data_IF_034436363495
#
_entry.id   IF_034436363495
#
_cell.length_a   1.000
_cell.length_b   1.000
_cell.length_c   1.000
_cell.angle_alpha   90.00
_cell.angle_beta   90.00
_cell.angle_gamma   90.00
#
_symmetry.space_group_name_H-M   'P 1'
#
loop_
_entity.id
_entity.type
_entity.pdbx_description
1 polymer ?
#
# COMPACT_ATOMS: atom_id res chain seq x y z
N UNK A 1 1.01 10.87 -24.90
CA UNK A 1 1.18 11.02 -26.12
C UNK A 1 0.37 9.34 -27.06
N UNK A 2 0.51 8.75 -26.27
CA UNK A 2 0.40 7.17 -26.73
C UNK A 2 0.91 6.26 -26.00
N UNK A 3 1.71 5.19 -26.60
CA UNK A 3 2.15 3.83 -26.69
C UNK A 3 3.23 3.49 -27.21
N UNK A 4 4.14 2.97 -26.36
CA UNK A 4 5.57 2.36 -27.47
C UNK A 4 5.57 0.89 -27.01
N UNK A 5 5.72 0.27 -28.22
CA UNK A 5 6.61 -1.11 -28.89
C UNK A 5 7.29 -1.48 -28.90
N UNK A 6 8.44 -2.35 -28.76
CA UNK A 6 9.79 -2.43 -29.08
C UNK A 6 9.64 -3.98 -29.73
N UNK A 7 11.19 -3.51 -30.57
CA UNK A 7 11.71 -5.01 -31.25
C UNK A 7 13.28 -5.19 -31.10
N UNK A 8 14.02 -6.40 -31.15
CA UNK A 8 14.80 -6.43 -31.32
C UNK A 8 15.31 -7.22 -32.65
N UNK A 9 16.50 -5.64 -32.82
CA UNK A 9 17.08 -5.67 -34.24
C UNK A 9 18.36 -6.35 -34.48
N UNK A 10 19.08 -6.82 -35.72
CA UNK A 10 20.37 -7.06 -35.90
C UNK A 10 21.51 -5.97 -34.99
N UNK A 11 22.63 -6.30 -34.96
CA UNK A 11 23.91 -5.42 -33.87
C UNK A 11 23.55 -4.57 -33.01
N UNK A 12 23.09 -5.66 -32.17
CA UNK A 12 21.96 -5.01 -31.12
C UNK A 12 21.65 -4.07 -30.68
N UNK A 13 21.10 -3.33 -31.91
CA UNK A 13 19.77 -2.28 -32.04
C UNK A 13 18.53 -2.60 -31.48
N UNK A 14 17.87 -1.52 -30.44
CA UNK A 14 16.79 -2.09 -30.18
C UNK A 14 15.75 -0.75 -31.09
N UNK A 15 14.49 -1.37 -31.76
CA UNK A 15 13.79 -0.80 -32.58
C UNK A 15 12.53 -0.47 -31.46
N UNK A 16 11.80 1.28 -31.46
CA UNK A 16 10.91 1.42 -30.22
C UNK A 16 9.81 2.04 -31.61
N UNK A 17 8.63 1.50 -31.28
CA UNK A 17 7.09 2.37 -31.86
C UNK A 17 6.54 2.93 -31.20
N UNK A 18 6.60 4.19 -31.37
CA UNK A 18 6.00 5.41 -30.40
C UNK A 18 4.82 5.39 -31.10
N UNK A 19 3.77 4.81 -31.37
CA UNK A 19 1.93 5.48 -31.45
C UNK A 19 1.81 6.35 -31.10
N UNK A 20 1.87 7.35 -31.86
CA UNK A 20 1.52 8.76 -31.35
C UNK A 20 0.12 9.25 -31.94
N UNK A 21 -0.93 8.97 -31.01
CA UNK A 21 -2.55 9.06 -30.57
C UNK A 21 -2.81 10.47 -30.41
N UNK A 22 -1.99 11.41 -29.51
CA UNK A 22 -2.09 12.88 -29.02
C UNK A 22 -0.83 13.33 -29.76
N UNK A 23 -0.88 14.05 -31.11
CA UNK A 23 0.41 14.88 -31.77
C UNK A 23 0.59 15.81 -30.96
N UNK A 24 2.05 16.64 -30.58
CA UNK A 24 2.42 17.24 -29.47
C UNK A 24 2.35 18.83 -30.16
N UNK A 25 1.67 19.53 -29.59
CA UNK A 25 1.44 20.65 -30.34
C UNK A 25 2.68 21.77 -30.75
N UNK A 26 3.37 21.47 -29.49
CA UNK A 26 4.75 22.32 -29.89
C UNK A 26 5.91 21.10 -30.43
N UNK A 27 5.19 20.51 -31.63
CA UNK A 27 6.75 19.35 -32.58
C UNK A 27 7.68 18.90 -31.53
N UNK A 28 7.47 18.60 -30.22
CA UNK A 28 8.68 17.96 -29.32
C UNK A 28 7.78 16.39 -29.34
N UNK A 29 8.42 15.47 -29.04
CA UNK A 29 7.70 13.98 -28.94
C UNK A 29 8.59 13.34 -27.82
N UNK A 30 8.46 13.78 -26.21
CA UNK A 30 9.36 13.63 -25.14
C UNK A 30 9.05 11.94 -24.80
N UNK A 31 9.73 11.46 -24.89
CA UNK A 31 9.30 9.85 -24.31
C UNK A 31 9.77 9.78 -23.06
N UNK A 32 8.76 9.44 -21.92
CA UNK A 32 9.54 10.15 -20.83
C UNK A 32 9.73 8.47 -20.13
N UNK A 33 10.95 8.95 -19.53
CA UNK A 33 11.69 8.26 -18.73
C UNK A 33 13.35 7.64 -19.33
N UNK A 34 13.12 7.66 -20.74
CA UNK A 34 13.85 6.82 -21.69
C UNK A 34 14.91 7.70 -21.87
N UNK A 35 16.27 7.39 -20.96
CA UNK A 35 18.05 7.78 -21.17
C UNK A 35 18.47 7.62 -22.10
N UNK A 36 18.45 6.09 -22.76
CA UNK A 36 18.89 5.98 -24.52
C UNK A 36 19.02 7.04 -25.19
N UNK A 37 20.09 7.18 -25.70
CA UNK A 37 20.38 8.11 -26.59
C UNK A 37 20.12 7.24 -28.48
N UNK A 38 19.22 8.03 -29.34
CA UNK A 38 18.48 7.26 -30.31
C UNK A 38 19.77 7.23 -31.40
N UNK A 39 19.97 6.34 -32.50
CA UNK A 39 20.86 6.09 -33.20
C UNK A 39 20.39 6.60 -34.72
N UNK A 40 18.88 6.58 -34.75
CA UNK A 40 18.21 7.01 -35.56
C UNK A 40 16.60 7.20 -35.26
N UNK A 41 15.70 8.10 -35.83
CA UNK A 41 14.17 8.59 -35.72
C UNK A 41 14.16 8.96 -36.88
N UNK A 42 12.49 7.98 -37.44
CA UNK A 42 11.53 8.43 -39.07
C UNK A 42 10.27 8.01 -38.60
N UNK A 43 9.35 8.64 -39.69
CA UNK A 43 8.10 7.89 -39.61
C UNK A 43 7.59 6.92 -40.16
N UNK A 44 7.24 6.03 -39.70
CA UNK A 44 6.86 4.30 -40.14
C UNK A 44 6.11 4.31 -41.17
N UNK A 45 5.00 5.46 -41.52
CA UNK A 45 4.34 5.80 -42.89
C UNK A 45 5.51 6.46 -43.75
N UNK A 46 6.70 7.02 -43.66
CA UNK A 46 7.30 7.33 -44.94
C UNK A 46 8.21 6.72 -45.28
N UNK A 47 8.05 6.38 -46.73
CA UNK A 47 8.59 5.35 -47.69
C UNK A 47 10.34 5.69 -47.39
N UNK A 48 10.23 6.81 -47.55
CA UNK A 48 12.02 7.34 -47.65
C UNK A 48 12.77 7.40 -46.43
N UNK A 49 12.06 7.46 -45.39
CA UNK A 49 12.34 7.32 -43.85
C UNK A 49 13.37 8.76 -43.37
N UNK A 50 12.58 9.55 -44.27
CA UNK A 50 13.19 10.69 -44.13
C UNK A 50 13.34 11.02 -42.15
N UNK A 51 14.74 11.51 -42.05
CA UNK A 51 15.40 11.53 -40.50
C UNK A 51 14.53 12.50 -39.77
N UNK A 52 14.20 11.92 -38.74
CA UNK A 52 13.71 13.12 -37.57
C UNK A 52 15.03 13.81 -36.47
N UNK A 53 15.15 14.88 -36.45
CA UNK A 53 16.02 15.31 -35.27
C UNK A 53 15.14 14.75 -33.92
N UNK A 54 16.94 14.39 -33.07
CA UNK A 54 16.60 14.04 -32.08
C UNK A 54 17.47 14.77 -31.07
N UNK A 55 16.92 14.46 -29.70
CA UNK A 55 17.49 15.62 -28.62
C UNK A 55 17.49 15.05 -27.46
N UNK A 56 17.48 15.65 -26.51
CA UNK A 56 17.34 15.64 -25.34
C UNK A 56 16.51 16.73 -24.39
N UNK A 57 15.79 16.53 -23.88
CA UNK A 57 14.66 17.19 -22.87
C UNK A 57 14.76 16.92 -21.33
N UNK A 58 15.17 17.64 -20.57
CA UNK A 58 15.07 16.99 -18.93
C UNK A 58 15.72 15.98 -19.15
N UNK A 59 17.17 15.89 -19.55
CA UNK A 59 17.48 14.02 -19.46
C UNK A 59 16.69 13.16 -20.20
N UNK A 60 15.66 13.40 -20.79
CA UNK A 60 14.88 12.30 -21.56
C UNK A 60 14.73 12.39 -22.90
N UNK A 61 14.57 11.27 -24.19
CA UNK A 61 14.96 11.67 -25.57
C UNK A 61 13.71 12.45 -25.90
N UNK A 62 13.91 13.26 -27.10
CA UNK A 62 12.95 14.16 -27.55
C UNK A 62 13.15 14.16 -28.75
N UNK A 63 12.19 13.93 -29.88
CA UNK A 63 12.23 13.34 -31.33
C UNK A 63 11.25 14.70 -32.04
N UNK A 64 12.00 15.77 -32.83
CA UNK A 64 11.59 16.93 -33.09
C UNK A 64 10.17 16.55 -34.55
N UNK A 65 9.17 16.47 -34.30
CA UNK A 65 7.96 15.84 -35.37
C UNK A 65 7.97 17.17 -36.11
N UNK A 66 7.14 16.63 -37.56
CA UNK A 66 6.63 17.86 -38.40
C UNK A 66 5.34 18.18 -38.00
N UNK A 67 5.30 19.86 -38.27
CA UNK A 67 4.19 20.29 -37.71
C UNK A 67 2.65 20.30 -38.55
N UNK A 68 2.82 19.06 -39.87
CA UNK A 68 1.57 18.41 -39.84
C UNK A 68 1.57 17.24 -39.28
N UNK A 69 0.43 16.52 -38.63
CA UNK A 69 0.03 15.34 -38.43
C UNK A 69 -0.10 14.09 -39.89
N UNK A 70 0.31 12.98 -39.81
CA UNK A 70 -0.05 12.30 -41.14
C UNK A 70 -0.29 11.82 -40.74
N UNK A 71 -0.77 11.07 -39.73
CA UNK A 71 -2.49 10.46 -39.54
C UNK A 71 -2.92 11.04 -38.23
N UNK A 72 -4.18 11.15 -38.02
CA UNK A 72 -4.80 11.56 -37.06
C UNK A 72 -5.30 10.61 -36.25
N UNK A 73 -5.44 9.16 -36.59
CA UNK A 73 -5.79 8.00 -36.05
C UNK A 73 -4.32 7.44 -34.91
N UNK A 74 -3.20 7.12 -35.71
CA UNK A 74 -2.26 6.80 -34.95
C UNK A 74 -0.89 7.10 -36.44
N UNK A 75 0.06 7.91 -35.81
CA UNK A 75 1.06 7.74 -36.30
C UNK A 75 1.96 7.48 -35.64
N UNK A 76 3.30 6.09 -36.24
CA UNK A 76 4.14 5.47 -35.69
C UNK A 76 5.52 6.14 -35.96
N UNK A 77 6.21 6.74 -34.49
CA UNK A 77 7.15 7.22 -34.74
C UNK A 77 8.23 6.31 -34.24
N UNK A 78 9.41 5.88 -35.30
CA UNK A 78 10.46 4.47 -35.08
C UNK A 78 11.78 5.33 -34.74
N UNK A 79 12.35 4.70 -33.29
CA UNK A 79 13.56 5.18 -33.04
C UNK A 79 14.13 4.25 -32.82
N UNK A 80 15.22 3.65 -33.37
CA UNK A 80 16.34 3.15 -32.60
C UNK A 80 17.22 3.70 -31.89
N UNK A 81 17.80 2.75 -31.12
CA UNK A 81 18.50 2.57 -30.02
C UNK A 81 19.77 1.64 -29.68
N UNK A 82 20.66 1.87 -29.44
CA UNK A 82 21.90 1.34 -29.13
C UNK A 82 21.61 0.06 -27.93
N UNK A 83 21.51 -0.92 -28.09
CA UNK A 83 21.31 -2.17 -26.47
C UNK A 83 20.05 -2.01 -26.40
N UNK A 84 19.97 -2.21 -24.57
CA UNK A 84 18.09 -2.55 -24.61
C UNK A 84 17.98 -0.96 -23.98
N UNK A 85 16.93 -0.32 -23.78
CA UNK A 85 16.55 0.79 -23.13
C UNK A 85 17.09 0.90 -21.91
N UNK A 86 17.37 1.99 -21.86
CA UNK A 86 17.99 2.62 -20.62
C UNK A 86 16.91 3.42 -19.90
N UNK A 87 15.62 3.11 -18.84
CA UNK A 87 15.02 3.57 -18.46
C UNK A 87 14.79 4.26 -17.12
N UNK A 88 14.94 5.11 -16.84
CA UNK A 88 14.22 5.90 -15.20
C UNK A 88 13.55 5.30 -14.57
N UNK A 89 13.99 4.36 -13.95
CA UNK A 89 12.99 3.33 -12.97
C UNK A 89 13.25 4.23 -11.43
N UNK A 90 12.16 4.17 -10.74
CA UNK A 90 12.64 4.98 -9.55
C UNK A 90 12.82 3.96 -8.14
N UNK A 91 13.43 3.75 -7.57
CA UNK A 91 14.60 3.20 -6.24
C UNK A 91 12.78 2.19 -5.89
N UNK A 92 12.71 1.26 -5.21
CA UNK A 92 11.94 0.69 -4.99
C UNK A 92 12.44 0.94 -2.66
N UNK A 93 11.87 1.45 -2.27
CA UNK A 93 11.94 1.38 -0.60
C UNK A 93 11.24 0.54 -0.09
N UNK A 94 11.65 -0.01 1.05
CA UNK A 94 10.45 -1.50 1.37
C UNK A 94 10.98 -1.53 2.81
N UNK A 95 10.34 -2.11 3.53
CA UNK A 95 10.20 -2.12 4.94
C UNK A 95 9.46 -3.36 5.41
N UNK A 96 9.33 -4.01 6.95
CA UNK A 96 8.36 -5.07 7.54
C UNK A 96 6.97 -4.21 7.38
N UNK A 97 7.33 -3.17 7.72
CA UNK A 97 5.85 -2.14 8.28
C UNK A 97 6.20 -1.04 7.98
N UNK A 98 5.20 0.28 7.60
CA UNK A 98 5.55 1.91 7.82
C UNK A 98 5.40 2.05 9.43
N UNK A 99 4.83 1.39 10.34
CA UNK A 99 5.41 2.09 11.90
C UNK A 99 6.13 0.96 12.23
N UNK A 100 6.95 1.27 13.23
CA UNK A 100 7.84 0.75 14.07
C UNK A 100 8.07 0.93 15.64
N UNK A 101 8.55 0.22 16.52
CA UNK A 101 8.57 0.93 17.98
C UNK A 101 10.01 1.26 18.11
N UNK A 102 11.20 0.31 18.50
CA UNK A 102 12.31 0.47 18.50
C UNK A 102 13.12 1.23 17.31
N UNK A 103 13.76 0.22 16.15
CA UNK A 103 14.55 0.38 15.58
C UNK A 103 13.41 -0.49 14.08
N UNK A 104 13.91 0.52 12.75
CA UNK A 104 13.50 -0.41 11.56
C UNK A 104 14.72 -0.36 10.75
N UNK A 105 15.18 -1.55 10.20
CA UNK A 105 15.92 -1.57 9.00
C UNK A 105 15.06 -0.77 7.73
N UNK A 106 14.68 -0.26 6.79
CA UNK A 106 14.49 -0.26 4.90
C UNK A 106 15.93 -0.81 4.16
N UNK A 107 15.34 -0.90 3.55
CA UNK A 107 15.94 -1.44 2.36
C UNK A 107 15.93 -0.72 1.36
N UNK A 108 16.69 0.03 0.99
CA UNK A 108 16.72 0.47 -0.87
C UNK A 108 17.08 -0.30 -1.99
N UNK A 109 16.46 -0.45 -3.14
CA UNK A 109 17.00 -1.27 -4.33
C UNK A 109 16.40 -0.62 -5.70
N UNK A 110 17.36 -0.85 -6.52
CA UNK A 110 16.56 -0.48 -8.07
C UNK A 110 17.00 -1.65 -8.73
N UNK A 111 16.16 -2.19 -9.66
CA UNK A 111 16.72 -2.60 -10.86
C UNK A 111 17.02 -2.18 -12.21
N UNK A 112 17.52 -0.93 -12.01
CA UNK A 112 17.82 -0.38 -13.45
C UNK A 112 19.69 -0.50 -13.09
N UNK A 113 20.45 -1.01 -13.57
CA UNK A 113 21.91 -1.33 -14.18
C UNK A 113 22.95 0.28 -13.71
N UNK A 114 24.21 -0.12 -13.20
CA UNK A 114 25.47 0.73 -13.15
C UNK A 114 24.82 2.06 -12.70
N UNK A 115 24.11 1.96 -11.62
CA UNK A 115 23.78 3.30 -10.64
C UNK A 115 23.93 3.39 -9.31
N UNK A 116 24.44 3.94 -8.58
CA UNK A 116 24.57 4.57 -7.51
C UNK A 116 23.09 5.07 -6.73
N UNK A 117 22.58 4.32 -5.77
CA UNK A 117 21.21 4.72 -4.91
C UNK A 117 21.96 5.72 -4.17
N UNK A 118 21.17 6.54 -3.88
CA UNK A 118 22.00 7.90 -2.57
C UNK A 118 20.12 8.26 -2.20
N UNK A 119 20.55 8.45 -0.68
CA UNK A 119 19.10 8.89 -0.14
C UNK A 119 19.17 9.88 0.70
N UNK A 120 18.74 10.48 1.38
CA UNK A 120 17.61 11.14 2.71
C UNK A 120 16.79 10.69 3.67
N UNK A 121 16.49 11.04 5.11
CA UNK A 121 15.49 10.70 6.13
C UNK A 121 15.35 11.86 6.17
N UNK A 122 15.25 12.90 5.93
CA UNK A 122 14.93 14.16 6.19
C UNK A 122 13.74 14.72 5.39
N UNK A 123 12.91 14.33 4.29
CA UNK A 123 12.47 14.69 3.50
C UNK A 123 12.67 15.47 2.59
N UNK A 124 14.26 15.53 2.29
CA UNK A 124 14.49 16.53 1.21
C UNK A 124 15.41 15.72 0.19
N UNK A 125 15.52 16.33 -1.47
CA UNK A 125 15.68 15.67 -2.26
C UNK A 125 16.70 14.82 -2.21
N UNK A 126 17.39 13.80 -2.45
CA UNK A 126 18.46 13.49 -2.72
C UNK A 126 19.34 13.90 -3.56
N UNK A 127 20.35 14.39 -3.60
CA UNK A 127 21.59 15.03 -4.70
C UNK A 127 22.58 14.04 -4.76
N UNK A 128 23.66 14.48 -5.38
CA UNK A 128 24.99 13.91 -5.80
C UNK A 128 25.64 13.68 -4.61
N UNK A 129 25.94 14.37 -3.57
CA UNK A 129 26.21 14.47 -2.55
C UNK A 129 25.35 13.51 -1.16
N UNK A 130 24.45 13.49 -1.26
CA UNK A 130 23.57 12.77 -0.47
C UNK A 130 24.54 11.07 -0.17
N UNK A 131 24.08 10.77 1.14
CA UNK A 131 24.31 9.23 1.70
C UNK A 131 24.50 8.00 0.72
N UNK A 132 24.99 7.79 0.23
CA UNK A 132 25.03 5.92 -0.92
C UNK A 132 24.46 5.20 0.32
N UNK A 133 23.64 4.28 -0.40
CA UNK A 133 22.93 2.98 0.20
C UNK A 133 24.26 2.34 0.11
N UNK A 134 24.39 1.79 0.94
CA UNK A 134 25.67 0.41 1.44
C UNK A 134 24.91 -0.78 2.16
N UNK A 135 23.63 -0.52 2.36
CA UNK A 135 23.32 -1.59 3.20
C UNK A 135 21.45 -1.04 3.81
N UNK A 136 21.48 -2.18 3.69
CA UNK A 136 19.97 -1.73 5.46
C UNK A 136 20.25 -0.18 6.20
N UNK A 137 19.28 0.76 6.14
CA UNK A 137 19.30 2.17 6.23
C UNK A 137 18.23 1.67 7.84
N UNK A 138 19.11 1.86 8.79
CA UNK A 138 18.55 1.75 10.58
C UNK A 138 17.73 3.18 10.80
N UNK A 139 16.56 3.34 10.95
CA UNK A 139 15.79 3.83 11.98
C UNK A 139 15.72 4.14 12.97
N UNK A 140 15.62 4.57 13.65
CA UNK A 140 15.31 5.14 15.31
C UNK A 140 14.43 6.44 15.94
N UNK A 141 14.08 6.57 14.72
CA UNK A 141 12.92 8.21 14.85
C UNK A 141 12.32 8.16 13.49
N UNK A 142 10.84 8.52 13.84
CA UNK A 142 10.08 9.09 12.57
C UNK A 142 10.80 9.58 11.21
N UNK A 143 10.81 9.14 10.23
CA UNK A 143 11.36 9.60 9.45
C UNK A 143 10.77 9.48 7.88
N UNK A 144 10.94 10.37 6.75
CA UNK A 144 10.42 9.94 5.31
C UNK A 144 12.12 9.91 4.78
N UNK A 145 11.81 8.92 4.09
CA UNK A 145 12.95 7.87 3.15
C UNK A 145 13.04 8.40 1.98
N UNK A 146 13.35 9.08 1.28
CA UNK A 146 13.75 9.48 -0.03
C UNK A 146 14.82 9.23 -0.66
N UNK A 147 14.49 8.60 -1.73
CA UNK A 147 15.62 7.68 -2.42
C UNK A 147 15.34 8.25 -3.97
N UNK A 148 16.73 8.13 -4.93
CA UNK A 148 16.93 8.69 -6.52
C UNK A 148 18.03 7.68 -6.78
N UNK A 149 18.06 7.20 -7.96
CA UNK A 149 19.45 6.64 -8.37
C UNK A 149 20.25 7.92 -9.43
N UNK A 150 21.46 7.67 -9.65
CA UNK A 150 22.46 8.18 -9.88
C UNK A 150 23.49 7.76 -10.86
N UNK A 151 24.06 8.58 -11.45
CA UNK A 151 24.99 7.70 -12.71
C UNK A 151 26.19 8.84 -12.88
N UNK A 152 27.47 8.61 -12.53
CA UNK A 152 28.06 9.92 -12.83
C UNK A 152 27.85 10.87 -12.33
N UNK A 153 27.11 11.31 -11.12
CA UNK A 153 26.74 12.29 -9.92
C UNK A 153 25.52 13.02 -11.21
N UNK A 154 25.17 12.69 -11.53
CA UNK A 154 23.53 12.62 -12.62
C UNK A 154 22.36 11.86 -12.18
N UNK A 155 21.45 12.82 -11.64
CA UNK A 155 20.40 11.90 -11.36
C UNK A 155 19.56 11.34 -12.14
N UNK A 156 19.75 9.90 -12.24
CA UNK A 156 19.14 8.99 -13.71
C UNK A 156 17.49 8.30 -13.08
N UNK A 157 16.85 9.01 -12.28
CA UNK A 157 15.28 8.28 -12.06
C UNK A 157 14.63 9.18 -11.64
N UNK A 158 13.43 9.04 -11.24
CA UNK A 158 12.15 9.72 -10.18
C UNK A 158 12.47 9.51 -8.81
N UNK A 159 12.27 10.11 -7.92
CA UNK A 159 12.40 10.22 -6.61
C UNK A 159 11.26 9.29 -6.30
N UNK A 160 11.77 8.56 -5.17
CA UNK A 160 11.07 7.19 -4.72
C UNK A 160 10.98 7.79 -2.95
N UNK A 161 9.83 8.18 -2.55
CA UNK A 161 9.57 8.66 -0.53
C UNK A 161 8.65 7.76 -0.44
N UNK A 162 9.07 7.27 1.24
CA UNK A 162 8.26 6.39 1.96
C UNK A 162 8.40 6.77 3.31
N UNK A 163 7.12 7.10 4.13
CA UNK A 163 7.32 7.87 5.56
C UNK A 163 6.83 6.30 6.43
N UNK A 164 7.78 6.85 7.66
CA UNK A 164 8.29 5.91 8.41
C UNK A 164 7.81 5.99 9.83
N UNK A 165 6.72 5.50 10.41
CA UNK A 165 6.24 6.45 11.74
C UNK A 165 6.91 6.13 13.08
N UNK A 166 7.81 5.89 14.12
CA UNK A 166 7.64 5.20 15.49
C UNK A 166 6.84 5.82 16.50
N UNK A 167 6.37 4.70 16.48
CA UNK A 167 5.28 4.64 17.79
C UNK A 167 5.30 3.94 19.27
N UNK A 168 5.00 4.48 19.72
CA UNK A 168 4.31 3.99 21.08
C UNK A 168 3.71 3.08 21.48
N UNK A 169 3.91 1.50 21.78
CA UNK A 169 2.99 0.56 22.05
C UNK A 169 1.57 0.92 22.79
N UNK A 170 0.75 0.18 22.62
CA UNK A 170 -0.36 1.15 23.53
C UNK A 170 -0.10 0.12 24.99
N UNK A 171 -0.92 0.86 26.41
CA UNK A 171 -0.66 0.05 27.51
C UNK A 171 -1.81 -0.80 27.51
N UNK A 172 -1.18 -2.16 28.23
CA UNK A 172 -2.17 -2.99 28.71
C UNK A 172 -3.35 -2.80 29.90
N UNK A 173 -4.94 -2.78 29.56
CA UNK A 173 -5.40 -2.84 30.84
C UNK A 173 -5.58 -3.57 31.66
N UNK A 174 -5.32 -3.48 32.91
CA UNK A 174 -5.79 -4.78 34.00
C UNK A 174 -6.74 -5.22 34.36
N UNK A 175 -7.77 -6.27 34.17
CA UNK A 175 -8.37 -6.91 35.04
C UNK A 175 -8.49 -8.31 35.65
N UNK A 176 -9.35 -8.08 36.92
CA UNK A 176 -8.63 -8.91 37.89
C UNK A 176 -8.89 -10.59 37.29
N UNK A 177 -10.26 -11.19 36.71
CA UNK A 177 -10.81 -11.72 36.39
C UNK A 177 -11.14 -11.97 35.24
N UNK A 178 -11.10 -13.21 34.26
CA UNK A 178 -11.24 -13.44 33.17
C UNK A 178 -11.76 -14.47 32.60
N UNK A 179 -12.80 -14.70 31.64
CA UNK A 179 -13.30 -16.08 31.32
C UNK A 179 -13.20 -16.15 29.48
N UNK A 180 -12.77 -17.43 28.89
CA UNK A 180 -12.86 -17.06 27.21
C UNK A 180 -14.16 -16.94 26.40
N UNK A 181 -13.76 -15.97 25.42
CA UNK A 181 -14.90 -15.48 25.12
C UNK A 181 -15.27 -14.20 24.71
N UNK A 182 -15.99 -13.68 23.81
CA UNK A 182 -16.51 -12.29 23.61
C UNK A 182 -18.23 -12.28 24.31
N UNK A 183 -18.46 -11.07 24.47
CA UNK A 183 -19.94 -10.32 25.11
C UNK A 183 -19.96 -9.83 23.44
N UNK A 184 -21.44 -10.19 23.17
CA UNK A 184 -21.95 -9.81 21.79
C UNK A 184 -23.78 -8.69 22.34
N UNK A 185 -24.23 -7.76 21.77
CA UNK A 185 -25.33 -7.13 21.08
C UNK A 185 -25.57 -8.01 19.82
N UNK A 186 -26.89 -8.35 19.38
CA UNK A 186 -27.35 -8.22 18.27
C UNK A 186 -28.19 -7.32 18.46
N UNK A 187 -28.46 -6.89 16.61
CA UNK A 187 -29.08 -5.85 16.75
C UNK A 187 -30.56 -6.20 15.26
N UNK A 188 -31.09 -5.60 15.27
CA UNK A 188 -32.04 -6.05 13.86
C UNK A 188 -32.62 -4.59 13.50
N UNK A 189 -32.57 -4.46 12.04
CA UNK A 189 -33.03 -3.29 11.21
C UNK A 189 -31.99 -3.11 10.07
N UNK A 190 -32.29 -2.09 9.51
CA UNK A 190 -31.86 -1.95 8.02
C UNK A 190 -30.74 -1.15 8.26
N UNK A 191 -29.62 -1.55 8.31
CA UNK A 191 -28.26 -0.48 8.65
C UNK A 191 -27.56 -0.03 7.20
N UNK A 192 -26.75 1.10 6.89
CA UNK A 192 -25.89 1.43 6.15
C UNK A 192 -24.38 1.65 6.59
N UNK A 193 -24.49 1.89 8.21
CA UNK A 193 -23.02 1.82 9.20
C UNK A 193 -23.27 1.12 10.12
N UNK A 194 -22.26 0.47 10.52
CA UNK A 194 -22.27 0.20 11.81
C UNK A 194 -22.43 1.19 13.33
N UNK A 195 -22.38 2.34 12.98
CA UNK A 195 -22.80 3.06 13.59
C UNK A 195 -24.41 3.78 13.78
N UNK A 196 -25.08 2.96 12.90
CA UNK A 196 -26.46 3.12 13.29
C UNK A 196 -27.28 2.16 14.15
N UNK A 197 -26.27 0.89 14.91
CA UNK A 197 -26.78 0.43 15.69
C UNK A 197 -27.36 1.25 16.86
N UNK A 198 -28.84 1.07 17.53
CA UNK A 198 -29.08 1.41 18.55
C UNK A 198 -29.69 0.85 19.55
N UNK A 199 -30.80 0.17 19.67
CA UNK A 199 -31.17 -0.62 20.85
C UNK A 199 -30.65 -2.48 20.48
N UNK A 200 -29.64 -3.01 21.26
CA UNK A 200 -29.77 -4.59 21.27
C UNK A 200 -31.00 -4.93 21.52
N UNK A 201 -31.61 -6.20 20.78
CA UNK A 201 -32.31 -7.18 20.94
C UNK A 201 -32.14 -8.25 21.90
N UNK A 202 -30.68 -8.66 22.10
CA UNK A 202 -30.45 -9.80 22.48
C UNK A 202 -28.69 -9.56 22.72
N UNK A 203 -28.06 -10.09 23.89
CA UNK A 203 -27.04 -9.91 24.67
C UNK A 203 -26.57 -10.91 25.34
N UNK A 204 -25.39 -11.67 24.82
CA UNK A 204 -24.82 -12.96 25.31
C UNK A 204 -23.23 -13.17 25.51
N UNK A 205 -23.27 -14.04 25.59
CA UNK A 205 -21.52 -14.19 25.26
C UNK A 205 -21.04 -15.72 24.14
N UNK A 206 -20.36 -15.31 23.38
CA UNK A 206 -19.84 -16.43 22.16
C UNK A 206 -18.49 -16.54 22.28
N UNK A 207 -17.81 -17.81 21.73
CA UNK A 207 -16.45 -17.90 22.26
C UNK A 207 -15.69 -17.39 21.14
N UNK A 208 -15.70 -16.58 20.29
CA UNK A 208 -15.36 -16.06 19.25
C UNK A 208 -16.57 -15.25 18.03
N UNK A 209 -15.95 -14.77 16.92
CA UNK A 209 -17.42 -13.76 16.36
C UNK A 209 -18.18 -15.09 15.56
N UNK A 210 -18.78 -15.03 16.28
CA UNK A 210 -20.15 -16.22 16.14
C UNK A 210 -21.97 -15.40 15.78
N UNK A 211 -22.28 -15.99 14.72
CA UNK A 211 -23.25 -15.68 13.90
C UNK A 211 -24.40 -16.25 14.39
N UNK A 212 -24.61 -17.18 15.20
CA UNK A 212 -25.79 -18.29 15.61
C UNK A 212 -26.65 -17.74 16.43
N UNK A 213 -26.06 -16.60 16.93
CA UNK A 213 -27.21 -16.08 17.55
C UNK A 213 -28.29 -15.23 17.31
N UNK A 214 -28.39 -15.23 15.87
CA UNK A 214 -29.28 -14.49 15.35
C UNK A 214 -30.78 -14.98 14.98
N UNK A 215 -31.48 -13.99 14.94
CA UNK A 215 -33.05 -14.38 14.67
C UNK A 215 -33.32 -14.19 12.95
N UNK A 216 -32.77 -13.59 12.14
CA UNK A 216 -32.68 -13.24 10.72
C UNK A 216 -31.82 -13.97 9.98
N UNK A 217 -32.17 -13.75 8.92
CA UNK A 217 -30.89 -14.16 7.75
C UNK A 217 -29.86 -12.47 7.77
N UNK A 218 -30.81 -11.61 7.06
CA UNK A 218 -30.17 -10.45 6.53
C UNK A 218 -31.01 -9.49 7.69
N UNK A 219 -30.70 -8.20 7.49
CA UNK A 219 -30.88 -6.98 7.70
C UNK A 219 -30.95 -7.28 9.90
N UNK A 220 -29.72 -7.27 10.28
CA UNK A 220 -29.00 -8.12 11.33
C UNK A 220 -27.91 -7.42 11.55
N UNK A 221 -27.13 -7.12 12.60
CA UNK A 221 -25.76 -6.52 13.19
C UNK A 221 -25.70 -7.52 14.52
N UNK A 222 -24.21 -7.46 14.39
CA UNK A 222 -23.53 -8.04 16.00
C UNK A 222 -22.32 -6.61 16.26
N UNK A 223 -22.58 -6.67 17.55
CA UNK A 223 -21.40 -5.73 18.06
C UNK A 223 -20.31 -6.89 19.38
N UNK A 224 -19.25 -7.72 19.17
CA UNK A 224 -18.67 -8.19 19.76
C UNK A 224 -17.50 -7.82 20.25
N UNK A 225 -17.24 -7.84 21.82
CA UNK A 225 -16.21 -6.66 22.59
C UNK A 225 -16.04 -7.29 23.76
N UNK A 226 -14.32 -7.26 24.11
CA UNK A 226 -14.26 -8.24 25.21
C UNK A 226 -12.82 -7.31 25.08
N UNK A 227 -11.71 -8.67 25.30
CA UNK A 227 -10.01 -8.50 25.47
C UNK A 227 -9.15 -9.07 24.44
N UNK A 228 -8.53 -8.64 23.76
CA UNK A 228 -7.77 -9.41 23.56
C UNK A 228 -6.65 -9.72 23.86
N UNK A 229 -5.96 -10.99 24.00
CA UNK A 229 -4.73 -11.40 24.55
C UNK A 229 -3.68 -11.26 23.92
N UNK A 230 -2.44 -10.18 24.12
CA UNK A 230 -1.46 -9.78 23.02
C UNK A 230 -0.11 -10.63 23.77
N UNK A 231 0.09 -11.64 23.25
CA UNK A 231 1.42 -12.44 24.30
C UNK A 231 2.87 -11.16 24.18
N UNK A 232 3.19 -10.75 23.33
CA UNK A 232 4.36 -9.44 23.23
C UNK A 232 4.43 -8.37 22.77
N UNK A 233 5.31 -7.57 23.07
CA UNK A 233 5.48 -6.54 22.36
C UNK A 233 5.74 -6.07 21.04
N UNK A 234 5.14 -5.30 20.56
CA UNK A 234 5.45 -5.26 19.11
C UNK A 234 4.41 -4.66 18.25
N UNK A 235 4.18 -4.58 16.90
CA UNK A 235 3.71 -3.97 15.95
C UNK A 235 2.27 -5.20 15.65
N UNK A 236 1.09 -5.15 15.67
CA UNK A 236 0.35 -6.21 14.75
C UNK A 236 -0.46 -5.44 13.83
N UNK A 237 -1.00 -6.53 12.75
CA UNK A 237 -1.84 -6.43 11.68
C UNK A 237 -2.65 -6.92 11.98
N UNK A 238 -3.83 -6.49 11.88
CA UNK A 238 -5.84 -7.19 11.73
C UNK A 238 -6.04 -7.16 10.81
N UNK A 239 -6.50 -8.06 10.25
CA UNK A 239 -7.45 -8.02 8.73
C UNK A 239 -8.99 -8.45 8.92
N UNK A 240 -9.71 -7.34 8.69
CA UNK A 240 -11.10 -7.53 8.88
C UNK A 240 -11.86 -7.97 7.35
N UNK A 241 -12.28 -8.86 7.24
CA UNK A 241 -13.12 -9.31 6.05
C UNK A 241 -14.60 -9.22 6.40
N UNK A 242 -15.00 -8.63 5.90
CA UNK A 242 -16.81 -8.50 5.88
C UNK A 242 -17.74 -8.45 4.45
N UNK A 243 -19.00 -8.90 4.42
CA UNK A 243 -20.18 -8.49 3.93
C UNK A 243 -21.35 -8.56 4.05
N UNK A 244 -21.76 -7.16 4.65
CA UNK A 244 -21.96 -5.82 4.48
C UNK A 244 -20.15 -5.24 5.56
N UNK A 245 -20.93 -3.94 5.81
CA UNK A 245 -20.41 -3.29 6.70
C UNK A 245 -19.57 -3.78 8.10
N UNK A 246 -18.41 -3.48 8.38
CA UNK A 246 -17.95 -3.99 9.62
C UNK A 246 -16.96 -3.00 10.39
N UNK A 247 -16.46 -3.05 11.29
CA UNK A 247 -15.22 -2.36 12.16
C UNK A 247 -14.29 -3.17 13.32
N UNK A 248 -13.49 -2.57 13.24
CA UNK A 248 -12.79 -3.52 14.42
C UNK A 248 -11.51 -2.37 15.06
N UNK A 249 -11.97 -2.38 16.83
CA UNK A 249 -11.63 -1.11 17.31
C UNK A 249 -10.47 -2.22 18.54
N UNK A 250 -9.08 -1.45 18.56
CA UNK A 250 -8.06 -1.19 19.71
C UNK A 250 -8.11 -0.41 20.56
N UNK A 251 -8.38 -0.19 21.95
CA UNK A 251 -8.21 0.46 22.76
C UNK A 251 -9.57 1.36 22.53
N UNK A 252 -10.16 0.93 22.38
CA UNK A 252 -11.44 1.84 22.00
C UNK A 252 -11.91 2.63 20.83
N UNK A 253 -10.22 2.98 19.59
CA UNK A 253 -9.51 3.67 18.39
C UNK A 253 -10.17 2.54 17.11
N UNK A 254 -10.77 3.08 16.31
CA UNK A 254 -11.00 2.68 15.09
C UNK A 254 -9.51 2.03 14.26
N UNK A 255 -9.26 0.77 14.15
CA UNK A 255 -8.04 0.07 13.57
C UNK A 255 -8.20 -0.20 12.44
N UNK A 256 -9.70 -0.68 12.12
CA UNK A 256 -9.69 -1.20 10.57
C UNK A 256 -11.23 -0.74 10.66
N UNK A 257 -11.67 0.15 9.02
CA UNK A 257 -12.53 0.44 8.60
C UNK A 257 -13.22 0.12 7.61
N UNK A 258 -14.00 -0.92 7.96
CA UNK A 258 -14.67 -1.54 6.67
C UNK A 258 -16.41 -1.44 6.54
N UNK A 259 -16.73 -0.59 6.87
CA UNK A 259 -17.83 0.02 6.77
C UNK A 259 -18.45 0.23 5.74
N UNK A 260 -20.01 0.24 5.28
CA UNK A 260 -20.74 0.52 4.83
C UNK A 260 -21.11 -0.53 4.08
N UNK A 261 -22.20 -0.68 3.22
CA UNK A 261 -22.35 -1.78 1.78
C UNK A 261 -21.42 -2.04 1.01
N UNK A 262 -21.24 -3.33 0.81
CA UNK A 262 -20.25 -3.80 0.18
C UNK A 262 -20.08 -5.29 -0.03
N UNK A 263 -20.22 -5.68 -1.19
CA UNK A 263 -19.43 -7.66 -1.66
C UNK A 263 -18.33 -7.81 -0.16
N UNK A 264 -18.00 -9.31 -0.52
CA UNK A 264 -17.17 -9.95 0.45
C UNK A 264 -15.57 -8.60 -0.11
N UNK A 265 -14.85 -8.36 0.91
CA UNK A 265 -13.94 -6.72 1.30
C UNK A 265 -12.81 -7.26 2.57
N UNK A 266 -11.87 -7.65 1.98
CA UNK A 266 -10.85 -7.24 3.10
C UNK A 266 -9.83 -5.88 3.77
N UNK A 267 -9.83 -5.24 4.68
CA UNK A 267 -9.47 -4.46 4.86
C UNK A 267 -8.30 -4.80 5.97
N UNK A 268 -7.08 -3.97 5.99
CA UNK A 268 -5.96 -3.95 7.12
C UNK A 268 -5.90 -3.11 8.29
N UNK A 269 -5.65 -3.49 9.43
CA UNK A 269 -5.18 -2.05 10.59
C UNK A 269 -3.93 -2.27 11.27
N UNK A 270 -2.78 -1.68 11.10
CA UNK A 270 -1.51 -1.43 12.31
C UNK A 270 -1.66 -0.90 13.73
N UNK A 271 -1.28 -1.86 14.33
CA UNK A 271 -1.03 -1.02 15.64
C UNK A 271 -0.34 -1.40 16.90
N UNK A 272 0.62 -0.24 17.11
CA UNK A 272 1.32 -1.51 18.02
C UNK A 272 1.06 -1.50 19.92
N UNK A 273 1.41 -2.87 20.38
CA UNK A 273 0.72 -3.25 21.66
C UNK A 273 1.67 -3.75 22.86
N UNK A 274 1.79 -3.64 23.54
CA UNK A 274 2.39 -4.01 24.89
C UNK A 274 1.71 -5.59 25.06
N UNK A 275 2.69 -6.00 26.00
CA UNK A 275 2.08 -7.73 26.31
C UNK A 275 1.03 -7.20 27.14
N UNK A 276 -0.19 -8.04 27.18
CA UNK A 276 -1.53 -7.88 28.29
C UNK A 276 -2.89 -8.24 27.20
N UNK A 277 -3.80 -7.22 28.39
CA UNK A 277 -5.01 -7.50 27.86
C UNK A 277 -5.38 -5.95 26.94
N UNK A 278 -6.09 -5.95 25.99
CA UNK A 278 -6.68 -4.77 25.36
C UNK A 278 -7.71 -4.82 24.70
N UNK A 279 -8.60 -3.59 24.99
CA UNK A 279 -9.94 -3.58 24.81
C UNK A 279 -9.97 -3.86 23.45
N UNK A 280 -11.30 -4.97 23.03
CA UNK A 280 -11.31 -5.41 21.58
C UNK A 280 -12.66 -5.33 21.38
N UNK A 281 -12.80 -4.92 19.94
CA UNK A 281 -14.19 -4.56 19.55
C UNK A 281 -14.36 -5.21 18.08
N UNK A 282 -15.63 -6.09 18.01
CA UNK A 282 -15.55 -5.84 16.06
C UNK A 282 -17.14 -5.63 16.18
N UNK A 283 -17.32 -4.53 15.36
CA UNK A 283 -19.38 -4.53 14.67
C UNK A 283 -19.23 -4.98 13.63
N UNK A 284 -20.53 -5.18 13.02
CA UNK A 284 -21.10 -6.14 12.16
C UNK A 284 -22.07 -6.15 11.45
N UNK A 285 -22.21 -5.69 10.33
CA UNK A 285 -23.72 -6.21 10.11
C UNK A 285 -24.42 -6.65 8.77
N UNK A 286 -25.19 -6.98 8.24
CA UNK A 286 -25.61 -7.70 7.07
C UNK A 286 -26.85 -7.37 6.47
N UNK A 287 -26.82 -6.71 5.85
CA UNK A 287 -27.90 -5.84 4.99
C UNK A 287 -29.53 -6.65 4.18
N UNK A 288 -28.39 -7.63 2.84
CA UNK A 288 -29.39 -7.78 2.49
C UNK A 288 -28.23 -8.91 1.61
N UNK A 289 -28.32 -10.68 1.30
CA UNK A 289 -27.77 -11.41 0.21
C UNK A 289 -26.78 -12.42 1.42
N UNK A 290 -25.56 -12.78 1.36
CA UNK A 290 -24.98 -13.55 1.65
C UNK A 290 -24.20 -12.75 3.23
N UNK A 291 -23.79 -13.13 3.83
CA UNK A 291 -22.98 -12.74 4.53
C UNK A 291 -21.34 -13.30 4.89
N UNK A 292 -20.36 -12.62 5.80
CA UNK A 292 -18.91 -13.46 5.63
C UNK A 292 -18.85 -12.21 6.89
N UNK A 293 -17.77 -13.05 8.16
CA UNK A 293 -17.08 -12.24 8.63
C UNK A 293 -16.16 -12.78 9.29
N UNK A 294 -14.80 -12.25 9.09
CA UNK A 294 -13.72 -12.83 9.23
C UNK A 294 -12.46 -12.27 9.74
N UNK A 295 -11.90 -12.16 11.25
CA UNK A 295 -10.78 -11.53 11.36
C UNK A 295 -9.67 -12.21 11.67
N UNK A 296 -8.42 -12.19 11.36
CA UNK A 296 -7.16 -12.28 11.35
C UNK A 296 -6.34 -11.72 11.46
N UNK A 297 -4.83 -11.85 12.18
CA UNK A 297 -3.90 -11.01 13.29
C UNK A 297 -2.80 -11.45 12.78
N UNK A 298 -1.61 -10.50 12.75
CA UNK A 298 -0.24 -11.40 12.86
C UNK A 298 0.32 -10.12 14.01
N UNK A 299 1.39 -10.74 13.82
CA UNK A 299 2.78 -9.78 15.20
C UNK A 299 3.82 -10.83 15.11
N UNK A 300 4.78 -10.06 16.17
CA UNK A 300 6.20 -10.79 16.31
C UNK A 300 5.39 -12.06 16.89
N UNK A 301 6.92 -13.28 15.86
CA UNK A 301 6.41 -14.81 16.06
C UNK A 301 4.84 -15.20 15.77
N UNK A 302 4.33 -14.24 15.41
CA UNK A 302 2.95 -14.85 15.21
C UNK A 302 2.40 -14.78 13.69
N UNK A 303 2.59 -15.71 13.16
CA UNK A 303 2.18 -15.81 11.43
C UNK A 303 0.77 -14.97 11.40
N UNK A 304 0.38 -14.85 10.11
CA UNK A 304 -1.32 -14.93 10.20
C UNK A 304 -1.75 -15.35 10.26
N UNK A 305 -2.88 -15.91 11.24
CA UNK A 305 -4.02 -16.09 11.59
C UNK A 305 -5.45 -15.89 12.09
N UNK A 306 -6.17 -17.27 11.74
CA UNK A 306 -8.16 -16.60 12.39
C UNK A 306 -7.19 -15.93 13.76
N UNK A 307 -8.21 -15.08 14.66
CA UNK A 307 -8.10 -14.99 16.12
C UNK A 307 -9.23 -16.08 16.76
N UNK A 308 -8.91 -16.38 17.36
CA UNK A 308 -9.64 -17.63 17.95
C UNK A 308 -10.02 -17.40 19.35
N UNK A 309 -10.89 -18.18 20.10
CA UNK A 309 -11.70 -18.53 21.65
C UNK A 309 -10.28 -18.52 22.75
N UNK A 310 -8.99 -18.81 21.98
CA UNK A 310 -7.86 -18.44 23.25
C UNK A 310 -7.00 -17.47 23.20
N UNK A 311 -7.46 -16.47 21.60
CA UNK A 311 -7.02 -14.64 22.27
C UNK A 311 -7.68 -13.90 22.32
N UNK A 312 -8.83 -14.14 22.83
CA UNK A 312 -9.68 -13.34 23.33
C UNK A 312 -10.57 -14.12 24.89
N UNK A 313 -11.03 -12.89 25.88
CA UNK A 313 -11.37 -12.86 26.75
C UNK A 313 -12.54 -11.99 27.28
N UNK A 314 -13.32 -12.18 27.94
CA UNK A 314 -14.30 -11.53 28.94
C UNK A 314 -13.74 -10.91 30.06
N UNK A 315 -14.17 -10.09 30.68
CA UNK A 315 -13.57 -9.22 32.40
C UNK A 315 -15.59 -10.32 33.04
N UNK A 316 -14.90 -10.72 34.28
CA UNK A 316 -15.72 -11.92 35.16
C UNK A 316 -16.09 -10.73 36.95
N UNK A 317 -14.86 -9.57 36.62
CA UNK A 317 -14.86 -8.56 37.84
C UNK A 317 -14.27 -7.60 37.45
N UNK A 318 -14.01 -6.71 38.48
CA UNK A 318 -13.66 -5.28 38.34
C UNK A 318 -12.51 -4.86 36.70
N UNK A 319 -12.26 -4.09 35.82
CA UNK A 319 -11.91 -3.68 35.21
C UNK A 319 -11.45 -2.14 35.34
N UNK A 320 -9.70 -2.08 35.74
CA UNK A 320 -9.07 -1.18 36.29
C UNK A 320 -8.22 -0.51 34.98
N UNK A 321 -7.96 0.72 34.50
CA UNK A 321 -7.41 1.10 33.27
C UNK A 321 -6.06 1.61 34.22
N UNK A 322 -5.16 1.46 33.30
CA UNK A 322 -3.56 2.31 34.12
C UNK A 322 -3.73 3.57 33.34
N UNK A 323 -3.77 4.82 34.69
CA UNK A 323 -3.94 6.13 33.55
C UNK A 323 -3.05 6.26 32.91
N UNK A 324 -3.34 7.09 31.38
CA UNK A 324 -2.40 7.69 30.68
C UNK A 324 -1.70 8.25 30.99
#
# INVERSE_FOLDING_TARGET
>A
WGRATQKQMPDRVTRLYLHVFDWPKDGKLVVDGLLSEATSAFLLGDPSRSPLATGRERDMLAVTLPATVPDAVDTVVVVDIKGKPDVAIAPTISAPAPIFIDTLEVTVSSSQEDVELRYTTNATNPHADSPLVSGPIRLTASAQVSARAFRAGRPVSPISRVSFTKVTPRKPVLVDKTEPGLRYEYFEGTFEKTTDFRTPVKRGVVRVFDVSPRERNSRFGFRYFGFLKVPKRGVYEFALTSDDGSRLLVDSEVLVDNDGLHSPREKTGLVALAPGLHLFQVDFFERDGGFDLKVHWSGPDLPRQPITDRDVVIAVGNVRYRNR
#
